data_IF_802216438680
#
_entry.id   IF_802216438680
#
_cell.length_a   1.000
_cell.length_b   1.000
_cell.length_c   1.000
_cell.angle_alpha   90.00
_cell.angle_beta   90.00
_cell.angle_gamma   90.00
#
_symmetry.space_group_name_H-M   'P 1'
#
loop_
_entity.id
_entity.type
_entity.pdbx_description
1 polymer ?
#
# COMPACT_ATOMS: atom_id res chain seq x y z
N UNK A 1 13.86 5.35 -5.10
CA UNK A 1 12.87 6.50 -4.79
C UNK A 1 12.49 5.58 -3.49
N UNK A 2 11.94 4.71 -2.65
CA UNK A 2 12.16 4.50 -0.95
C UNK A 2 13.27 3.65 -0.59
N UNK A 3 14.22 4.01 0.26
CA UNK A 3 15.04 3.12 1.37
C UNK A 3 14.79 3.44 2.37
N UNK A 4 14.94 2.01 2.99
CA UNK A 4 14.81 1.88 4.59
C UNK A 4 15.78 0.82 5.06
N UNK A 5 16.44 1.60 5.87
CA UNK A 5 17.76 1.07 6.40
C UNK A 5 17.58 1.16 8.32
N UNK A 6 17.60 -0.07 8.30
CA UNK A 6 18.15 -1.23 9.37
C UNK A 6 17.21 -0.55 10.71
N UNK A 7 15.75 0.14 10.23
CA UNK A 7 14.65 0.05 11.13
C UNK A 7 14.51 -0.56 12.23
N UNK A 8 14.56 0.28 13.48
CA UNK A 8 13.66 -1.25 14.68
C UNK A 8 12.67 -0.14 15.20
N UNK A 9 11.09 -1.04 15.19
CA UNK A 9 10.27 -0.14 16.20
C UNK A 9 10.02 -1.17 17.43
N UNK A 10 9.11 -0.26 17.99
CA UNK A 10 9.07 -0.86 19.40
C UNK A 10 7.19 -0.41 19.53
N UNK A 11 6.22 -1.16 20.37
CA UNK A 11 5.32 -0.60 20.99
C UNK A 11 5.25 -1.46 22.39
N UNK A 12 5.57 0.18 22.89
CA UNK A 12 5.85 -0.31 25.04
C UNK A 12 7.09 -1.03 25.00
N UNK A 13 7.40 -2.15 25.06
CA UNK A 13 8.27 -3.01 25.88
C UNK A 13 8.39 -3.91 23.99
N UNK A 14 7.73 -4.16 23.33
CA UNK A 14 7.70 -5.12 21.97
C UNK A 14 8.36 -4.64 21.06
N UNK A 15 9.44 -6.02 21.05
CA UNK A 15 10.15 -5.29 19.60
C UNK A 15 9.40 -5.98 18.77
N UNK A 16 8.82 -5.09 17.63
CA UNK A 16 7.95 -5.54 16.21
C UNK A 16 8.93 -5.51 15.45
N UNK A 17 9.81 -4.36 14.95
CA UNK A 17 10.67 -4.28 14.03
C UNK A 17 12.16 -4.58 13.91
N UNK A 18 12.47 -5.58 13.92
CA UNK A 18 14.00 -5.87 13.95
C UNK A 18 15.33 -5.39 13.12
N UNK A 19 15.94 -4.32 12.75
CA UNK A 19 16.72 -4.41 12.24
C UNK A 19 16.26 -4.50 10.63
N UNK A 20 15.16 -3.98 10.33
CA UNK A 20 14.53 -4.28 8.71
C UNK A 20 15.32 -3.18 7.82
N UNK A 21 16.20 -4.06 6.62
CA UNK A 21 16.21 -3.07 5.53
C UNK A 21 15.74 -2.96 4.37
N UNK A 22 15.46 -2.54 3.34
CA UNK A 22 14.61 -2.56 1.92
C UNK A 22 14.78 -1.66 1.32
N UNK A 23 14.33 -1.71 -0.06
CA UNK A 23 14.32 -0.77 -0.82
C UNK A 23 13.02 -1.14 -1.97
N UNK A 24 12.58 0.35 -2.44
CA UNK A 24 12.07 0.31 -4.08
C UNK A 24 12.02 1.56 -4.98
N UNK A 25 12.63 0.79 -6.15
CA UNK A 25 13.16 1.67 -7.13
C UNK A 25 11.68 2.11 -7.98
N UNK A 26 11.83 3.03 -8.42
CA UNK A 26 11.33 3.56 -9.32
C UNK A 26 10.81 2.91 -10.16
N UNK A 27 9.20 3.12 -10.49
CA UNK A 27 8.16 2.21 -11.36
C UNK A 27 8.19 0.78 -10.94
N UNK A 28 8.70 0.31 -10.14
CA UNK A 28 8.36 -1.38 -9.22
C UNK A 28 7.54 -1.82 -8.71
N UNK A 29 6.90 -2.36 -8.58
CA UNK A 29 5.88 -3.30 -7.69
C UNK A 29 6.85 -3.90 -6.63
N UNK A 30 7.08 -3.60 -5.42
CA UNK A 30 8.09 -4.27 -4.50
C UNK A 30 6.91 -4.99 -3.27
N UNK A 31 6.66 -6.23 -3.05
CA UNK A 31 5.78 -7.03 -1.91
C UNK A 31 6.79 -7.23 -0.86
N UNK A 32 6.03 -6.98 0.40
CA UNK A 32 6.38 -7.45 1.73
C UNK A 32 5.44 -8.74 2.24
N UNK A 33 5.81 -9.98 1.85
CA UNK A 33 5.08 -10.94 2.36
C UNK A 33 5.27 -11.82 3.94
N UNK A 34 4.75 -12.33 4.26
CA UNK A 34 4.46 -13.03 5.48
C UNK A 34 3.34 -13.25 6.15
N UNK A 35 3.77 -13.76 7.12
CA UNK A 35 1.67 -14.38 7.99
C UNK A 35 1.37 -12.90 8.99
N UNK A 36 0.13 -13.01 9.54
CA UNK A 36 -0.04 -11.98 10.48
C UNK A 36 0.53 -11.76 11.89
N UNK A 37 1.17 -10.95 12.31
CA UNK A 37 1.52 -10.18 13.44
C UNK A 37 3.45 -10.55 12.90
N UNK A 38 3.73 -10.71 11.15
CA UNK A 38 5.10 -10.65 10.96
C UNK A 38 5.98 -9.16 10.96
N UNK A 39 4.92 -8.07 10.97
CA UNK A 39 5.43 -6.71 11.47
C UNK A 39 4.64 -5.87 9.92
N UNK A 40 4.14 -6.68 8.98
CA UNK A 40 3.97 -5.93 7.92
C UNK A 40 3.15 -4.55 8.06
N UNK A 41 2.47 -4.46 8.28
CA UNK A 41 1.28 -3.23 8.27
C UNK A 41 2.44 -2.21 9.25
N UNK A 42 2.94 -2.40 10.49
CA UNK A 42 4.01 -1.28 11.37
C UNK A 42 5.19 -0.92 10.25
N UNK A 43 5.41 -1.98 9.69
CA UNK A 43 6.62 -1.00 8.26
C UNK A 43 5.85 0.12 7.83
N UNK A 44 4.71 -0.26 6.99
CA UNK A 44 3.54 0.51 6.28
C UNK A 44 3.66 1.55 7.22
N UNK A 45 2.80 1.60 8.42
CA UNK A 45 2.76 3.13 9.26
C UNK A 45 4.13 4.10 9.92
N UNK A 46 5.22 2.59 9.66
CA UNK A 46 6.34 3.81 10.09
C UNK A 46 6.72 4.58 8.79
N UNK A 47 6.95 4.02 7.79
CA UNK A 47 7.01 4.94 6.25
C UNK A 47 6.20 5.99 6.40
N UNK A 48 4.84 5.73 6.76
CA UNK A 48 4.01 6.92 6.77
C UNK A 48 3.66 8.18 7.48
N UNK A 49 4.79 7.79 8.58
CA UNK A 49 4.72 8.66 9.88
C UNK A 49 4.00 8.45 11.05
N UNK A 50 3.20 7.46 10.59
CA UNK A 50 1.98 7.28 12.01
C UNK A 50 2.74 6.39 13.24
N UNK A 51 3.92 5.67 12.94
CA UNK A 51 5.06 5.01 13.90
C UNK A 51 5.94 5.77 13.70
N UNK A 52 7.28 5.95 14.78
CA UNK A 52 8.11 6.06 14.70
C UNK A 52 9.37 4.93 14.78
N UNK A 53 10.15 5.13 13.91
CA UNK A 53 11.31 4.30 14.27
C UNK A 53 12.19 4.61 15.47
N UNK A 54 12.69 3.68 16.31
CA UNK A 54 13.81 3.89 17.62
C UNK A 54 15.29 4.09 16.56
N UNK A 55 15.41 3.54 15.58
CA UNK A 55 17.08 4.05 15.27
C UNK A 55 16.76 3.41 13.44
N UNK A 56 17.97 3.11 12.75
CA UNK A 56 17.67 3.45 11.62
C UNK A 56 17.02 5.00 10.96
N UNK A 57 17.32 4.36 9.71
CA UNK A 57 16.25 5.52 8.86
C UNK A 57 15.72 5.24 7.61
N UNK A 58 14.27 6.29 6.83
CA UNK A 58 13.74 6.14 6.13
C UNK A 58 14.34 7.16 5.00
N UNK A 59 14.42 7.12 3.81
CA UNK A 59 14.63 8.01 3.04
C UNK A 59 13.75 7.57 1.64
N UNK A 60 12.75 8.59 1.89
CA UNK A 60 12.02 8.94 0.37
C UNK A 60 12.69 10.02 -0.84
N UNK A 61 12.98 9.29 -2.13
CA UNK A 61 13.16 10.36 -2.87
C UNK A 61 14.36 11.69 -2.39
N UNK A 62 15.68 10.60 -1.94
CA UNK A 62 16.65 11.48 -1.12
C UNK A 62 15.90 12.51 -0.12
N UNK A 63 15.36 12.07 0.26
CA UNK A 63 14.64 12.92 1.67
C UNK A 63 14.58 12.18 2.84
N UNK A 64 15.62 12.40 4.07
CA UNK A 64 14.93 11.62 5.14
C UNK A 64 13.56 11.76 5.58
N UNK A 65 13.05 10.78 6.10
CA UNK A 65 11.22 10.90 6.39
C UNK A 65 11.47 11.21 7.92
N UNK A 66 12.53 11.08 8.87
CA UNK A 66 12.18 11.23 10.31
C UNK A 66 12.18 12.59 10.52
N UNK A 67 13.20 13.53 9.22
CA UNK A 67 12.25 15.00 9.33
C UNK A 67 11.36 15.68 9.09
N UNK A 68 10.21 15.01 8.61
CA UNK A 68 9.35 15.44 8.38
C UNK A 68 7.93 15.51 9.32
N UNK A 69 7.79 16.30 9.56
CA UNK A 69 6.34 16.25 10.94
C UNK A 69 5.25 15.91 10.43
N UNK A 70 4.39 14.95 10.57
CA UNK A 70 3.13 14.62 10.23
C UNK A 70 2.44 13.93 9.34
N UNK A 71 1.89 12.86 9.28
CA UNK A 71 1.71 12.48 7.78
C UNK A 71 0.85 13.08 6.67
N UNK A 72 0.63 14.07 7.06
CA UNK A 72 -0.40 15.41 5.70
C UNK A 72 1.15 15.71 4.88
N UNK A 73 2.33 15.72 5.36
CA UNK A 73 3.19 16.34 5.05
C UNK A 73 4.11 15.11 3.94
N UNK A 74 4.37 13.85 4.29
CA UNK A 74 4.81 13.04 4.25
C UNK A 74 3.82 12.49 2.24
N UNK A 75 2.43 12.83 2.69
CA UNK A 75 1.68 12.35 1.43
C UNK A 75 1.62 13.48 0.62
N UNK A 76 1.86 14.91 0.67
CA UNK A 76 2.60 16.09 0.37
C UNK A 76 3.90 15.70 -0.86
N UNK A 77 4.41 15.31 -0.62
CA UNK A 77 5.83 14.55 -1.01
C UNK A 77 5.73 13.78 -2.28
N UNK A 78 4.38 12.87 -2.10
CA UNK A 78 3.86 11.87 -3.41
C UNK A 78 3.88 10.62 -2.56
N UNK A 79 3.73 10.62 -1.14
CA UNK A 79 3.26 8.97 -0.83
C UNK A 79 2.44 8.54 0.10
N UNK A 80 1.55 7.68 -0.80
CA UNK A 80 0.45 7.25 -0.18
C UNK A 80 0.02 5.91 0.31
N UNK A 81 -0.91 5.49 1.23
CA UNK A 81 -1.46 5.00 2.23
C UNK A 81 -2.79 4.42 2.22
N UNK A 82 -2.87 3.44 1.33
CA UNK A 82 -4.59 2.65 1.17
C UNK A 82 -4.09 1.86 2.69
N UNK A 83 -5.00 2.21 3.87
CA UNK A 83 -4.93 1.03 4.73
C UNK A 83 -5.50 -0.29 5.00
N UNK A 84 -4.86 -1.59 5.99
CA UNK A 84 -6.27 -2.41 5.67
C UNK A 84 -7.79 -2.07 6.74
N UNK A 85 -8.40 -2.50 6.01
CA UNK A 85 -9.74 -2.45 6.36
C UNK A 85 -10.64 -1.36 5.68
N UNK A 86 -9.69 -0.76 4.82
CA UNK A 86 -10.08 0.68 3.41
C UNK A 86 -10.53 1.62 4.20
N UNK A 87 -11.10 1.66 5.26
CA UNK A 87 -10.56 3.09 6.46
C UNK A 87 -11.29 4.41 5.23
N UNK A 88 -12.54 3.74 4.77
CA UNK A 88 -13.31 5.39 3.97
C UNK A 88 -14.42 5.72 4.89
N UNK A 89 -15.22 7.32 4.67
CA UNK A 89 -15.51 7.90 5.39
C UNK A 89 -17.13 7.37 4.90
N UNK A 90 -17.73 6.52 5.79
CA UNK A 90 -18.83 5.43 5.31
C UNK A 90 -20.09 6.39 5.37
N UNK A 91 -20.04 7.62 6.23
CA UNK A 91 -21.31 8.83 5.97
C UNK A 91 -21.19 9.47 4.79
N UNK A 92 -20.27 9.73 4.01
CA UNK A 92 -19.49 10.46 2.88
C UNK A 92 -20.13 9.64 2.10
N UNK A 93 -20.30 10.47 0.52
CA UNK A 93 -20.46 9.86 -0.72
C UNK A 93 -19.59 9.57 -1.18
N UNK A 94 -19.41 8.67 -2.41
CA UNK A 94 -18.06 8.17 -3.17
C UNK A 94 -17.18 9.71 -3.59
N UNK A 95 -18.05 10.48 -4.32
CA UNK A 95 -17.32 11.59 -4.68
C UNK A 95 -16.41 12.43 -3.72
N UNK A 96 -17.17 12.87 -2.37
CA UNK A 96 -16.93 13.41 -1.23
C UNK A 96 -15.33 12.40 -0.78
N UNK A 97 -15.71 11.68 -0.51
CA UNK A 97 -14.42 10.57 -0.15
C UNK A 97 -13.11 10.18 -0.78
N UNK A 98 -13.38 10.87 -2.21
CA UNK A 98 -12.04 11.11 -3.37
C UNK A 98 -11.96 12.28 -3.26
N UNK A 99 -12.68 13.53 -2.96
CA UNK A 99 -12.22 14.89 -3.01
C UNK A 99 -11.31 15.17 -1.76
N UNK A 100 -11.71 14.31 -0.52
CA UNK A 100 -10.65 14.62 0.64
C UNK A 100 -9.41 13.83 0.55
N UNK A 101 -8.97 12.76 -0.28
CA UNK A 101 -7.64 12.32 -0.87
C UNK A 101 -6.90 13.31 -1.34
N UNK A 102 -7.63 14.39 -2.33
CA UNK A 102 -6.94 15.39 -2.94
C UNK A 102 -6.43 16.50 -1.67
N UNK A 103 -6.83 16.19 -0.44
CA UNK A 103 -6.67 17.01 0.42
C UNK A 103 -5.25 18.47 0.14
N UNK A 104 -4.52 17.67 0.08
CA UNK A 104 -2.82 18.27 -0.31
C UNK A 104 -2.52 18.68 -1.39
N UNK A 105 -3.47 18.65 -2.20
CA UNK A 105 -3.60 19.11 -3.67
C UNK A 105 -4.07 21.08 -4.09
N UNK A 106 -3.15 21.31 -5.35
CA UNK A 106 -3.80 22.35 -5.37
C UNK A 106 -5.53 22.13 -5.94
N UNK A 107 -6.34 23.60 -5.57
CA UNK A 107 -7.74 23.43 -5.82
C UNK A 107 -8.42 22.83 -7.59
N UNK A 108 -7.25 23.34 -8.55
CA UNK A 108 -7.30 23.46 -9.75
C UNK A 108 -6.96 21.74 -10.50
N UNK A 109 -6.87 21.11 -9.76
CA UNK A 109 -6.10 19.37 -9.72
C UNK A 109 -7.23 18.66 -9.67
N UNK A 110 -8.26 18.90 -8.78
CA UNK A 110 -8.94 18.24 -8.21
C UNK A 110 -10.69 17.21 -9.26
N UNK A 111 -11.21 18.14 -9.99
CA UNK A 111 -11.69 17.68 -11.15
C UNK A 111 -10.69 16.89 -12.08
N UNK A 112 -9.63 16.93 -12.64
CA UNK A 112 -8.85 16.20 -13.35
C UNK A 112 -8.48 15.17 -12.53
N UNK A 113 -7.80 15.32 -11.50
CA UNK A 113 -8.24 14.08 -10.43
C UNK A 113 -9.31 13.02 -10.26
N UNK A 114 -10.39 13.59 -9.90
CA UNK A 114 -11.70 13.01 -10.22
C UNK A 114 -11.67 11.87 -11.39
N UNK A 115 -11.33 12.84 -12.44
CA UNK A 115 -11.95 12.26 -13.97
C UNK A 115 -10.93 10.87 -14.37
N UNK A 116 -9.59 11.26 -13.76
CA UNK A 116 -8.50 10.27 -13.82
C UNK A 116 -8.80 8.45 -12.96
N UNK A 117 -9.72 9.15 -11.71
CA UNK A 117 -9.71 8.19 -10.95
C UNK A 117 -11.28 7.34 -11.75
N UNK A 118 -12.12 8.45 -12.34
CA UNK A 118 -13.37 7.62 -12.95
C UNK A 118 -13.23 6.85 -13.84
N UNK A 119 -11.92 7.01 -14.30
CA UNK A 119 -11.38 5.92 -15.78
C UNK A 119 -10.71 4.94 -14.91
N UNK A 120 -9.88 5.09 -14.14
CA UNK A 120 -9.50 3.80 -13.23
C UNK A 120 -10.69 3.05 -12.63
N UNK A 121 -11.61 3.37 -12.18
CA UNK A 121 -13.00 3.00 -11.35
C UNK A 121 -14.00 3.18 -12.06
N UNK A 122 -14.61 3.23 -13.16
CA UNK A 122 -15.88 3.15 -13.55
C UNK A 122 -17.14 3.06 -13.05
N UNK A 123 -17.08 2.03 -11.90
CA UNK A 123 -18.16 1.69 -11.31
C UNK A 123 -17.91 3.09 -9.70
N UNK A 124 -16.82 3.58 -9.62
CA UNK A 124 -17.55 5.03 -8.67
C UNK A 124 -17.82 5.71 -9.58
N UNK A 125 -18.05 6.12 -10.81
CA UNK A 125 -18.32 7.40 -11.27
C UNK A 125 -19.77 7.27 -11.48
N UNK A 126 -20.48 5.83 -11.52
CA UNK A 126 -21.90 5.39 -11.59
C UNK A 126 -22.78 5.73 -9.97
N UNK A 127 -21.61 5.21 -9.64
CA UNK A 127 -22.00 5.43 -7.65
C UNK A 127 -21.55 7.01 -7.49
N UNK A 128 -21.15 7.87 -7.80
CA UNK A 128 -21.12 8.75 -7.35
C UNK A 128 -21.13 9.82 -6.26
N UNK A 129 -22.86 10.02 -6.00
CA UNK A 129 -23.62 10.36 -5.17
C UNK A 129 -24.31 9.50 -4.38
N UNK A 130 -23.59 7.87 -4.64
CA UNK A 130 -23.78 7.04 -3.15
C UNK A 130 -23.04 7.26 -1.71
N UNK A 131 -23.88 7.11 -1.30
CA UNK A 131 -23.37 7.29 0.23
C UNK A 131 -22.16 6.11 0.76
N UNK A 132 -20.85 5.95 0.66
CA UNK A 132 -19.92 4.97 0.66
C UNK A 132 -20.42 3.88 1.64
N UNK A 133 -21.12 3.71 2.74
CA UNK A 133 -21.50 2.76 3.83
C UNK A 133 -22.44 2.15 3.27
N UNK A 134 -22.83 2.24 1.69
CA UNK A 134 -23.87 1.36 1.52
C UNK A 134 -23.57 0.78 0.11
N UNK A 135 -22.23 0.32 0.06
CA UNK A 135 -21.11 0.19 -1.14
C UNK A 135 -20.65 -1.14 -0.67
N UNK A 136 -20.66 -2.14 -1.53
CA UNK A 136 -20.15 -3.35 -1.21
C UNK A 136 -18.55 -3.39 -0.96
N UNK A 137 -17.91 -4.79 -0.58
CA UNK A 137 -16.82 -4.78 0.59
C UNK A 137 -15.97 -4.33 -1.00
N UNK A 138 -15.70 -4.78 -2.24
CA UNK A 138 -14.81 -4.91 -2.99
C UNK A 138 -15.36 -3.13 -3.59
N UNK A 139 -16.28 -2.61 -3.79
CA UNK A 139 -16.56 -1.23 -3.95
C UNK A 139 -15.64 0.09 -3.15
N UNK A 140 -16.09 -0.25 -1.72
CA UNK A 140 -15.81 0.19 -0.47
C UNK A 140 -13.50 0.15 -0.86
N UNK A 141 -12.82 -0.99 -1.54
CA UNK A 141 -12.19 -1.27 -1.28
C UNK A 141 -10.97 -0.30 -3.10
N UNK A 142 -12.17 -0.29 -3.83
CA UNK A 142 -11.77 0.34 -4.91
C UNK A 142 -11.69 1.93 -4.61
N UNK A 143 -13.07 2.31 -3.79
CA UNK A 143 -13.00 3.97 -3.35
C UNK A 143 -11.85 4.18 -2.40
N UNK A 144 -11.00 2.82 -1.52
CA UNK A 144 -9.71 3.49 -0.18
C UNK A 144 -8.75 3.76 -1.50
N UNK A 145 -8.34 3.31 -2.43
CA UNK A 145 -7.58 3.18 -3.21
C UNK A 145 -7.56 4.33 -4.27
N UNK A 146 -9.03 4.97 -4.58
CA UNK A 146 -9.11 5.60 -5.48
C UNK A 146 -8.83 7.14 -5.04
N UNK A 147 -8.96 7.20 -3.42
CA UNK A 147 -9.06 8.52 -2.76
C UNK A 147 -7.91 8.57 -2.45
N UNK A 148 -6.76 7.35 -2.54
CA UNK A 148 -4.95 7.61 -2.59
C UNK A 148 -4.48 8.22 -3.18
N UNK A 149 -5.40 7.64 -4.61
CA UNK A 149 -4.52 7.76 -6.14
C UNK A 149 -5.32 9.40 -6.40
N UNK A 150 -6.05 10.14 -5.56
CA UNK A 150 -6.48 11.51 -5.58
C UNK A 150 -5.53 12.57 -5.22
N UNK A 151 -4.61 12.21 -4.45
CA UNK A 151 -3.45 13.05 -3.84
C UNK A 151 -2.24 12.73 -4.98
N UNK A 152 -2.35 11.87 -6.09
CA UNK A 152 -1.15 11.97 -7.41
C UNK A 152 0.16 11.33 -6.47
N UNK A 153 -0.13 9.94 -6.14
CA UNK A 153 1.16 9.71 -5.42
C UNK A 153 2.17 9.09 -6.58
N UNK A 154 3.52 9.16 -5.96
CA UNK A 154 4.38 8.84 -6.63
C UNK A 154 4.58 7.45 -6.25
N UNK A 155 4.88 7.22 -4.98
CA UNK A 155 4.58 5.65 -4.41
C UNK A 155 3.12 5.45 -3.82
N UNK A 156 2.41 4.47 -4.13
CA UNK A 156 1.26 3.66 -3.55
C UNK A 156 1.82 2.79 -2.41
N UNK A 157 1.48 2.57 -1.19
CA UNK A 157 1.35 1.53 -0.07
C UNK A 157 0.14 1.16 -0.13
N UNK A 158 0.27 -0.49 0.07
CA UNK A 158 -1.58 -1.00 -0.13
C UNK A 158 -1.21 -1.87 1.05
N UNK A 159 -2.19 -1.80 1.96
CA UNK A 159 -1.77 -2.63 3.16
C UNK A 159 -2.82 -3.41 2.66
N UNK A 160 -2.66 -5.12 3.00
CA UNK A 160 -3.64 -6.13 2.09
C UNK A 160 -5.28 -5.82 1.61
N UNK A 161 -4.95 -5.23 0.31
CA UNK A 161 -5.71 -4.65 -0.09
C UNK A 161 -6.90 -5.76 -0.65
N UNK A 162 -6.65 -7.14 -0.54
CA UNK A 162 -7.44 -8.21 -1.33
C UNK A 162 -8.06 -9.11 0.00
N UNK A 163 -8.03 -8.31 1.29
CA UNK A 163 -8.33 -9.37 2.79
C UNK A 163 -9.88 -9.27 2.39
N UNK A 164 -10.38 -9.93 3.11
CA UNK A 164 -11.95 -10.33 3.11
C UNK A 164 -12.70 -10.10 2.16
N UNK A 165 -12.47 -10.37 0.82
CA UNK A 165 -13.10 -9.97 -0.68
C UNK A 165 -13.19 -11.39 -1.04
N UNK A 166 -14.49 -11.31 -1.96
CA UNK A 166 -14.86 -12.73 -2.54
C UNK A 166 -13.44 -12.84 -3.75
N UNK A 167 -13.30 -14.26 -3.69
CA UNK A 167 -12.28 -15.05 -5.17
C UNK A 167 -12.08 -13.80 -6.33
N UNK A 168 -12.81 -13.45 -7.15
CA UNK A 168 -13.34 -12.16 -8.20
C UNK A 168 -13.04 -11.26 -7.99
N UNK A 169 -13.11 -10.86 -6.71
CA UNK A 169 -12.82 -9.23 -6.43
C UNK A 169 -11.64 -8.99 -6.21
N UNK A 170 -10.81 -10.57 -5.48
CA UNK A 170 -9.66 -10.56 -5.51
C UNK A 170 -8.59 -10.49 -6.37
N UNK A 171 -9.34 -10.75 -8.03
CA UNK A 171 -8.39 -10.81 -9.22
C UNK A 171 -8.63 -9.43 -9.67
N UNK A 172 -9.84 -9.04 -9.97
CA UNK A 172 -10.02 -7.31 -10.16
C UNK A 172 -8.92 -6.30 -9.32
N UNK A 173 -8.92 -6.07 -7.91
CA UNK A 173 -8.20 -5.69 -7.08
C UNK A 173 -6.51 -5.82 -8.08
N UNK A 174 -6.30 -7.10 -7.96
CA UNK A 174 -4.60 -7.18 -8.80
C UNK A 174 -4.78 -6.90 -10.43
N UNK A 175 -5.43 -7.05 -10.98
CA UNK A 175 -5.64 -6.55 -11.90
C UNK A 175 -5.22 -5.27 -12.11
N UNK A 176 -6.21 -4.17 -11.02
CA UNK A 176 -5.92 -2.72 -11.01
C UNK A 176 -4.73 -2.39 -10.47
N UNK A 177 -4.08 -3.36 -9.84
CA UNK A 177 -2.47 -2.96 -9.11
C UNK A 177 -1.76 -3.15 -10.80
N UNK A 178 -1.88 -3.76 -11.55
CA UNK A 178 -1.09 -4.04 -12.31
C UNK A 178 -1.31 -2.79 -13.27
N UNK A 179 -3.08 -2.25 -13.98
CA UNK A 179 -2.96 -1.17 -14.58
C UNK A 179 -1.85 -0.12 -14.29
N UNK A 180 -2.32 0.17 -12.82
CA UNK A 180 -1.70 1.45 -11.77
C UNK A 180 0.24 1.27 -12.48
N UNK A 181 0.41 0.06 -12.12
CA UNK A 181 1.94 -0.20 -12.40
C UNK A 181 2.17 -0.10 -14.01
N UNK A 182 1.83 -0.68 -14.27
CA UNK A 182 1.99 -0.35 -16.15
C UNK A 182 1.88 1.33 -16.80
N UNK A 183 0.56 1.96 -16.21
CA UNK A 183 0.93 3.71 -15.95
C UNK A 183 1.43 4.59 -15.08
N UNK A 184 2.19 3.85 -14.46
CA UNK A 184 4.34 4.12 -14.22
C UNK A 184 4.08 4.25 -12.57
N UNK A 185 2.66 3.89 -12.08
CA UNK A 185 2.55 4.18 -10.57
C UNK A 185 3.84 3.16 -9.48
N UNK A 186 4.24 4.03 -8.84
CA UNK A 186 5.58 2.53 -7.70
C UNK A 186 4.21 2.35 -6.86
N UNK A 187 4.89 0.65 -6.77
CA UNK A 187 3.62 0.05 -5.70
C UNK A 187 4.83 -0.92 -4.53
N UNK A 188 4.11 -0.31 -3.26
CA UNK A 188 4.88 -1.26 -2.14
C UNK A 188 3.37 -2.09 -1.83
N UNK A 189 3.79 -3.16 -2.41
CA UNK A 189 2.48 -4.11 -1.36
C UNK A 189 2.24 -5.09 -0.79
N UNK A 190 1.56 -4.61 0.88
CA UNK A 190 1.64 -5.47 1.16
C UNK A 190 0.37 -6.81 1.63
N UNK A 191 1.07 -7.97 1.67
CA UNK A 191 -0.35 -9.10 1.19
C UNK A 191 0.34 -10.60 2.38
N UNK A 192 -0.90 -11.08 3.09
CA UNK A 192 -1.13 -12.47 3.24
C UNK A 192 -0.91 -13.25 2.27
N UNK A 193 -1.29 -13.63 1.00
CA UNK A 193 -1.59 -13.96 -0.33
C UNK A 193 -0.75 -14.14 -0.81
N UNK A 194 0.24 -14.70 -0.85
CA UNK A 194 1.60 -14.21 -0.96
C UNK A 194 1.80 -15.12 -2.55
N UNK A 195 0.98 -16.07 -2.89
CA UNK A 195 1.17 -16.42 -4.31
C UNK A 195 0.42 -15.34 -5.25
N UNK A 196 -0.68 -14.19 -4.68
CA UNK A 196 -0.98 -13.53 -5.45
C UNK A 196 -0.15 -11.91 -5.94
N UNK A 197 0.50 -12.07 -4.33
CA UNK A 197 1.82 -10.73 -4.27
C UNK A 197 3.22 -11.16 -5.18
N UNK A 198 3.17 -12.14 -5.15
CA UNK A 198 4.32 -12.37 -5.88
C UNK A 198 4.51 -12.83 -7.54
N UNK A 199 3.02 -12.87 -7.81
CA UNK A 199 2.74 -13.39 -9.28
C UNK A 199 2.38 -11.96 -9.46
N UNK A 200 2.79 -10.46 -9.02
CA UNK A 200 2.22 -9.29 -9.54
C UNK A 200 3.57 -8.54 -9.53
N UNK A 201 4.32 -9.13 -8.82
CA UNK A 201 5.50 -8.20 -8.05
C UNK A 201 7.02 -8.37 -8.82
N UNK A 202 7.51 -7.07 -9.12
CA UNK A 202 9.40 -7.41 -9.91
C UNK A 202 10.12 -8.11 -8.36
N UNK A 203 9.89 -7.45 -7.35
CA UNK A 203 10.59 -8.11 -6.09
C UNK A 203 9.72 -8.27 -5.15
N UNK A 204 10.04 -9.31 -4.78
CA UNK A 204 9.92 -9.55 -2.66
C UNK A 204 10.50 -9.70 -1.67
N UNK A 205 10.24 -9.09 -0.73
CA UNK A 205 10.30 -9.44 0.82
C UNK A 205 9.84 -10.50 1.37
N UNK A 206 10.29 -11.41 2.21
CA UNK A 206 9.63 -12.06 3.26
C UNK A 206 9.70 -12.02 4.19
N UNK A 207 8.93 -11.60 5.82
CA UNK A 207 9.02 -10.83 6.54
C UNK A 207 8.86 -12.32 7.31
N UNK A 208 8.96 -12.30 8.53
CA UNK A 208 9.03 -13.21 10.16
C UNK A 208 9.57 -12.48 10.97
N UNK A 209 8.31 -12.54 11.96
CA UNK A 209 8.54 -12.41 13.19
C UNK A 209 9.54 -10.69 13.71
N UNK A 210 9.54 -9.92 12.43
CA UNK A 210 9.97 -8.69 12.24
C UNK A 210 11.37 -8.27 11.47
N UNK A 211 11.67 -9.42 11.10
CA UNK A 211 12.93 -9.52 10.24
C UNK A 211 12.78 -10.11 9.28
N UNK A 212 13.29 -9.54 7.76
CA UNK A 212 13.59 -10.04 6.59
C UNK A 212 14.33 -11.57 6.62
N UNK A 213 13.46 -12.18 5.92
CA UNK A 213 14.38 -13.53 6.12
C UNK A 213 14.89 -13.92 4.17
N UNK A 214 14.17 -13.71 3.11
CA UNK A 214 14.69 -13.86 2.33
C UNK A 214 13.88 -12.84 1.11
N UNK A 215 14.92 -12.22 0.32
CA UNK A 215 14.84 -11.56 -0.78
C UNK A 215 14.75 -12.25 -2.22
N UNK A 216 14.31 -11.77 -3.46
CA UNK A 216 14.52 -12.13 -4.37
C UNK A 216 13.14 -11.54 -5.71
N UNK A 217 13.40 -12.01 -6.72
CA UNK A 217 12.30 -11.13 -7.72
C UNK A 217 11.22 -12.44 -7.71
N UNK A 218 10.24 -11.79 -7.82
CA UNK A 218 8.98 -12.42 -7.58
C UNK A 218 8.92 -14.32 -7.93
N UNK A 219 9.16 -13.75 -9.38
CA UNK A 219 8.88 -15.24 -10.00
C UNK A 219 10.17 -16.26 -9.09
N UNK A 220 11.54 -15.86 -8.91
CA UNK A 220 12.16 -16.54 -8.04
C UNK A 220 11.50 -17.02 -6.65
N UNK A 221 11.29 -16.35 -5.48
CA UNK A 221 10.46 -16.65 -4.17
C UNK A 221 9.09 -17.49 -4.62
N UNK A 222 8.34 -17.29 -6.10
CA UNK A 222 7.72 -18.45 -6.37
C UNK A 222 8.26 -19.52 -6.50
N UNK A 223 9.29 -19.65 -6.54
CA UNK A 223 10.07 -20.99 -7.55
C UNK A 223 10.34 -21.68 -5.70
N UNK A 224 10.87 -20.83 -4.93
CA UNK A 224 11.96 -21.05 -3.89
C UNK A 224 10.95 -22.37 -2.66
N UNK A 225 11.47 -22.85 -2.60
CA UNK A 225 10.63 -24.65 -1.75
C UNK A 225 10.30 -24.34 -0.36
N UNK A 226 11.14 -22.95 0.43
CA UNK A 226 10.90 -22.63 1.57
C UNK A 226 9.71 -22.05 1.47
N UNK A 227 9.39 -20.93 0.77
CA UNK A 227 8.26 -19.73 0.59
C UNK A 227 7.48 -21.13 0.21
N UNK A 228 7.11 -21.76 -0.46
CA UNK A 228 6.43 -22.43 -1.54
C UNK A 228 5.84 -23.16 0.03
N UNK A 229 6.79 -24.21 0.79
CA UNK A 229 6.27 -24.71 2.35
C UNK A 229 5.60 -23.52 3.13
N UNK A 230 5.81 -22.57 3.57
CA UNK A 230 5.38 -21.34 4.64
C UNK A 230 4.50 -20.72 4.25
N UNK A 231 4.42 -20.56 2.53
CA UNK A 231 3.09 -19.25 2.62
C UNK A 231 2.34 -19.85 1.74
N UNK A 232 2.64 -20.49 0.23
CA UNK A 232 1.86 -20.86 -0.90
C UNK A 232 1.00 -21.99 -0.55
N UNK A 233 1.12 -22.95 0.48
CA UNK A 233 -0.01 -23.94 0.61
C UNK A 233 0.29 -25.38 -0.23
N UNK A 234 2.05 -26.04 -0.05
CA UNK A 234 2.39 -26.76 -0.33
C UNK A 234 1.87 -27.73 0.28
#
# INVERSE_FOLDING_TARGET
MLKVNDINVYYGAIHAIKGVSFEVSDGEIVTLIGANGAGKTTILNTISGLLHSKTGSIEFMDQNLAAVHGAHQIVSKGLALVPEGRRVFLQMSVEDNLEMGAFTQPKGTIAPGLERVYQQFPRLKERRRQIAGTLSGGEQQMLAMGRALMSNPKLLMLDEPSMGLAPILVEQIFDIIKELHKAGTTILLVEQNAQMALSVADRGYVLETGKIVSTGSGADLLNDEAVKKAYLGG
#
